data_IF_101114727420
#
_entry.id   IF_101114727420
#
_cell.length_a   1.000
_cell.length_b   1.000
_cell.length_c   1.000
_cell.angle_alpha   90.00
_cell.angle_beta   90.00
_cell.angle_gamma   90.00
#
_symmetry.space_group_name_H-M   'P 1'
#
loop_
_entity.id
_entity.type
_entity.pdbx_description
1 polymer ?
#
# COMPACT_ATOMS: atom_id res chain seq x y z
N UNK A 1 1.06 12.82 0.67
CA UNK A 1 0.28 13.54 -0.97
C UNK A 1 0.99 12.51 -1.14
N UNK A 2 1.69 11.20 -1.53
CA UNK A 2 1.96 9.90 -2.29
C UNK A 2 1.25 8.92 -1.51
N UNK A 3 1.26 8.74 0.16
CA UNK A 3 0.68 7.78 0.99
C UNK A 3 -0.88 7.78 0.73
N UNK A 4 -1.30 8.93 0.72
CA UNK A 4 -2.83 9.24 0.20
C UNK A 4 -3.10 9.04 -1.32
N UNK A 5 -2.62 8.95 -2.38
CA UNK A 5 -3.01 8.68 -3.48
C UNK A 5 -2.93 7.03 -3.66
N UNK A 6 -2.15 5.95 -2.67
CA UNK A 6 -1.96 4.66 -2.69
C UNK A 6 -3.20 4.62 -2.05
N UNK A 7 -3.67 4.76 -1.21
CA UNK A 7 -5.18 4.46 -0.54
C UNK A 7 -6.42 4.91 -0.85
N UNK A 8 -5.98 5.97 -2.28
CA UNK A 8 -7.48 6.22 -2.86
C UNK A 8 -7.41 5.38 -4.14
N UNK A 9 -6.43 4.69 -4.94
CA UNK A 9 -6.29 3.80 -5.88
C UNK A 9 -6.47 2.60 -5.65
N UNK A 10 -6.23 1.79 -4.48
CA UNK A 10 -6.81 0.80 -3.80
C UNK A 10 -8.55 0.85 -3.44
N UNK A 11 -8.74 1.78 -3.10
CA UNK A 11 -10.40 1.79 -2.77
C UNK A 11 -10.83 2.06 -4.32
N UNK A 12 -10.31 2.47 -5.96
CA UNK A 12 -11.15 3.05 -6.39
C UNK A 12 -11.00 1.32 -7.19
N UNK A 13 -10.35 0.29 -7.14
CA UNK A 13 -9.92 -0.49 -7.37
C UNK A 13 -10.62 -1.59 -6.34
N UNK A 14 -11.59 -1.39 -5.49
CA UNK A 14 -12.47 -2.21 -4.27
C UNK A 14 -11.08 -3.06 -3.76
N UNK A 15 -10.30 -3.09 -3.39
CA UNK A 15 -9.10 -3.73 -3.27
C UNK A 15 -8.90 -3.27 -1.49
N UNK A 16 -8.44 -4.82 -0.80
CA UNK A 16 -8.57 -4.26 0.86
C UNK A 16 -6.98 -4.39 0.77
N UNK A 17 -6.31 -3.93 2.17
CA UNK A 17 -4.87 -3.52 2.58
C UNK A 17 -4.32 -5.26 2.22
N UNK A 18 -4.98 -6.44 2.79
CA UNK A 18 -4.60 -7.73 2.46
C UNK A 18 -4.61 -8.11 1.03
N UNK A 19 -5.22 -7.68 0.02
CA UNK A 19 -5.56 -7.68 -1.46
C UNK A 19 -4.10 -7.40 -2.14
N UNK A 20 -4.07 -6.22 -1.64
CA UNK A 20 -2.56 -5.66 -2.35
C UNK A 20 -0.97 -5.54 -1.47
N UNK A 21 -1.49 -6.76 -0.32
CA UNK A 21 -0.11 -6.79 0.07
C UNK A 21 0.15 -8.37 -0.29
N UNK A 22 -1.14 -9.24 -0.35
CA UNK A 22 -0.44 -10.61 -1.51
C UNK A 22 0.07 -10.56 -2.78
N UNK A 23 -1.04 -9.59 -3.53
CA UNK A 23 0.08 -9.03 -4.68
C UNK A 23 1.35 -8.52 -4.58
N UNK A 24 1.63 -7.87 -4.09
CA UNK A 24 3.28 -7.14 -3.84
C UNK A 24 4.33 -8.05 -3.11
N UNK A 25 3.97 -9.51 -2.52
CA UNK A 25 4.22 -10.47 -1.82
C UNK A 25 4.90 -9.56 -0.54
N UNK A 26 3.91 -8.46 0.37
CA UNK A 26 4.40 -8.08 1.37
C UNK A 26 3.44 -8.30 2.55
N UNK A 27 3.22 -8.32 3.82
CA UNK A 27 2.96 -7.92 4.81
C UNK A 27 1.37 -6.78 4.62
N UNK A 28 0.21 -6.66 5.27
CA UNK A 28 -0.83 -6.06 5.31
C UNK A 28 -0.30 -4.80 6.29
N UNK A 29 0.42 -5.22 7.60
CA UNK A 29 1.16 -3.88 7.89
C UNK A 29 1.93 -3.02 6.99
N UNK A 30 2.90 -3.66 6.28
CA UNK A 30 3.63 -2.77 5.23
C UNK A 30 2.74 -1.76 4.79
N UNK A 31 2.00 -2.68 3.93
CA UNK A 31 0.74 -1.91 3.16
C UNK A 31 0.21 -0.22 3.67
N UNK A 32 -0.28 -0.63 5.33
CA UNK A 32 -0.50 -0.04 5.92
C UNK A 32 0.37 1.15 6.30
N UNK A 33 1.14 0.54 6.80
CA UNK A 33 2.40 1.52 6.69
C UNK A 33 2.78 2.49 5.75
N UNK A 34 2.64 2.45 4.61
CA UNK A 34 2.93 3.26 3.03
C UNK A 34 1.96 3.70 3.17
N UNK A 35 0.29 3.49 3.24
CA UNK A 35 -0.92 4.48 3.26
C UNK A 35 -0.80 5.55 4.35
N UNK A 36 -0.05 5.55 5.76
CA UNK A 36 0.02 6.18 6.54
C UNK A 36 1.01 6.98 6.84
N UNK A 37 2.29 6.71 5.34
CA UNK A 37 3.14 7.35 5.22
C UNK A 37 4.40 7.15 6.65
N UNK A 38 4.32 6.27 7.63
CA UNK A 38 5.31 5.35 8.12
C UNK A 38 6.50 5.01 7.73
N UNK A 39 6.62 4.57 6.37
CA UNK A 39 7.24 3.83 5.16
C UNK A 39 6.82 3.85 4.04
N UNK A 40 8.01 4.28 2.83
CA UNK A 40 7.93 3.93 1.78
C UNK A 40 8.56 2.72 1.17
N UNK A 41 7.92 1.95 0.06
CA UNK A 41 8.48 0.49 0.01
C UNK A 41 9.85 0.97 -0.94
N UNK A 42 10.65 0.01 -0.17
CA UNK A 42 12.27 0.31 -1.05
C UNK A 42 12.32 -0.51 -2.29
N UNK A 43 11.74 -0.21 -3.41
CA UNK A 43 11.80 -1.05 -4.44
C UNK A 43 12.80 -0.29 -4.99
N UNK A 44 14.13 -1.36 -4.84
CA UNK A 44 15.47 -1.44 -5.98
C UNK A 44 14.94 -0.77 -7.08
N UNK A 45 15.70 0.09 -8.29
CA UNK A 45 15.31 0.79 -9.59
C UNK A 45 15.76 -0.57 -9.92
#
# INVERSE_FOLDING_TARGET
MLNEILKEKRKELNLTQQHVADHLNVTRQTVSSWEVGKSFPDIPT
#
